data_IF_613231223109
#
_entry.id   IF_613231223109
#
_cell.length_a   1.000
_cell.length_b   1.000
_cell.length_c   1.000
_cell.angle_alpha   90.00
_cell.angle_beta   90.00
_cell.angle_gamma   90.00
#
_symmetry.space_group_name_H-M   'P 1'
#
loop_
_entity.id
_entity.type
_entity.pdbx_description
1 polymer ?
#
# COMPACT_ATOMS: atom_id res chain seq x y z
N UNK A 1 -10.00 -23.90 -3.33
CA UNK A 1 -9.38 -25.19 -3.95
C UNK A 1 -7.45 -24.61 -4.14
N UNK A 2 -6.81 -25.31 -3.57
CA UNK A 2 -5.37 -24.84 -3.72
C UNK A 2 -4.46 -25.20 -4.81
N UNK A 3 -4.02 -24.01 -5.25
CA UNK A 3 -3.09 -24.17 -6.93
C UNK A 3 -2.39 -25.01 -6.70
N UNK A 4 -2.04 -26.34 -7.12
CA UNK A 4 -0.96 -27.10 -6.73
C UNK A 4 0.23 -25.95 -7.37
N UNK A 5 0.88 -25.16 -6.52
CA UNK A 5 2.36 -24.41 -6.94
C UNK A 5 3.36 -25.71 -6.88
N UNK A 6 4.32 -25.20 -8.03
CA UNK A 6 5.18 -26.13 -7.94
C UNK A 6 6.16 -26.47 -6.95
N UNK A 7 6.41 -27.24 -6.18
CA UNK A 7 7.50 -27.43 -5.00
C UNK A 7 8.64 -26.46 -4.92
N UNK A 8 9.03 -26.16 -6.13
CA UNK A 8 10.74 -24.96 -6.46
C UNK A 8 10.14 -24.05 -7.00
N UNK A 9 8.90 -23.37 -6.23
CA UNK A 9 8.59 -21.80 -6.58
C UNK A 9 8.57 -21.53 -5.05
N UNK A 10 9.54 -20.25 -5.02
CA UNK A 10 9.26 -20.02 -3.30
C UNK A 10 8.06 -19.40 -2.81
N UNK A 11 7.07 -19.78 -2.44
CA UNK A 11 5.90 -18.94 -2.25
C UNK A 11 6.55 -18.22 -0.93
N UNK A 12 6.08 -17.18 -0.10
CA UNK A 12 6.05 -16.89 1.20
C UNK A 12 5.40 -17.24 2.04
N UNK A 13 5.72 -17.79 3.24
CA UNK A 13 4.73 -18.44 4.14
C UNK A 13 3.85 -17.53 4.28
N UNK A 14 2.55 -17.59 5.02
CA UNK A 14 1.30 -17.05 5.76
C UNK A 14 2.11 -16.21 6.56
N UNK A 15 2.96 -16.02 7.50
CA UNK A 15 3.30 -15.49 8.40
C UNK A 15 4.09 -14.83 7.97
N UNK A 16 4.75 -14.56 6.56
CA UNK A 16 5.60 -13.82 5.78
C UNK A 16 4.72 -12.82 5.30
N UNK A 17 3.71 -13.43 4.37
CA UNK A 17 2.45 -12.39 3.69
C UNK A 17 1.65 -11.75 4.37
N UNK A 18 1.28 -12.32 5.76
CA UNK A 18 1.13 -11.35 6.78
C UNK A 18 1.70 -10.49 7.58
N UNK A 19 3.31 -10.46 7.72
CA UNK A 19 3.91 -9.71 7.87
C UNK A 19 4.22 -8.24 6.88
N UNK A 20 4.47 -8.77 5.76
CA UNK A 20 4.48 -7.86 4.49
C UNK A 20 2.68 -7.18 4.38
N UNK A 21 2.15 -7.74 4.97
CA UNK A 21 0.66 -6.51 4.43
C UNK A 21 0.23 -6.15 5.41
N UNK A 22 0.50 -6.08 6.79
CA UNK A 22 1.04 -4.73 7.62
C UNK A 22 1.52 -3.97 7.63
N UNK A 23 3.22 -4.46 7.30
CA UNK A 23 4.42 -3.04 7.07
C UNK A 23 3.51 -2.35 6.03
N UNK A 24 3.08 -2.95 4.88
CA UNK A 24 2.75 -1.79 3.67
C UNK A 24 1.34 -1.36 3.96
N UNK A 25 0.38 -2.32 4.93
CA UNK A 25 -0.52 -0.94 5.16
C UNK A 25 0.12 0.19 5.34
N UNK A 26 0.48 0.17 6.77
CA UNK A 26 1.45 1.05 7.58
C UNK A 26 1.79 2.54 6.66
N UNK A 27 2.69 1.61 5.41
CA UNK A 27 3.81 2.92 4.36
C UNK A 27 2.32 3.40 3.49
N UNK A 28 1.30 2.68 3.00
CA UNK A 28 -0.05 3.01 2.55
C UNK A 28 -0.47 3.95 3.18
N UNK A 29 -0.85 4.13 4.36
CA UNK A 29 -1.15 4.86 5.60
C UNK A 29 -0.34 6.23 5.46
N UNK A 30 1.29 5.79 5.67
CA UNK A 30 1.66 7.17 5.80
C UNK A 30 1.93 7.99 4.57
N UNK A 31 2.18 7.44 2.96
CA UNK A 31 1.87 7.84 2.12
C UNK A 31 0.75 8.76 1.70
N UNK A 32 -0.71 8.12 2.25
CA UNK A 32 -1.53 9.30 2.35
C UNK A 32 -1.16 10.43 3.10
N UNK A 33 -1.23 10.62 4.19
CA UNK A 33 -1.42 11.69 4.89
C UNK A 33 -0.29 12.73 4.50
N UNK A 34 1.26 11.85 4.29
CA UNK A 34 2.16 12.59 3.88
C UNK A 34 1.96 13.17 2.46
N UNK A 35 1.09 12.88 1.61
CA UNK A 35 0.38 13.20 0.15
C UNK A 35 -0.35 14.06 0.59
N UNK A 36 -1.41 13.86 1.26
CA UNK A 36 -2.26 15.00 2.00
C UNK A 36 -1.55 16.54 2.25
N UNK A 37 -0.83 16.01 3.20
CA UNK A 37 0.08 17.60 3.78
C UNK A 37 0.89 18.32 2.52
N UNK A 38 1.58 17.56 2.00
CA UNK A 38 2.15 17.84 0.58
C UNK A 38 1.63 18.76 -0.19
N UNK A 39 0.23 18.05 -0.61
CA UNK A 39 -0.74 18.59 -1.24
C UNK A 39 -1.32 20.06 -1.03
N UNK A 40 -1.78 20.16 0.16
CA UNK A 40 -1.68 21.40 1.21
C UNK A 40 -0.99 22.79 1.35
N UNK A 41 0.35 22.23 1.34
CA UNK A 41 1.61 23.30 1.19
C UNK A 41 1.68 23.57 0.04
N UNK A 42 1.74 22.65 -1.34
CA UNK A 42 2.12 22.96 -2.42
C UNK A 42 0.70 24.02 -3.25
N UNK A 43 -0.21 23.80 -3.09
CA UNK A 43 -1.58 24.52 -3.07
C UNK A 43 -1.72 26.14 -2.49
N UNK A 44 -1.44 25.67 -1.31
CA UNK A 44 -0.65 27.12 -0.67
C UNK A 44 0.00 28.21 -1.07
N UNK A 45 0.98 27.25 -1.89
CA UNK A 45 2.20 28.05 -2.90
C UNK A 45 2.23 28.18 -4.26
N UNK A 46 0.45 27.63 -4.87
CA UNK A 46 0.88 27.89 -6.19
C UNK A 46 1.36 26.68 -7.25
N UNK A 47 2.37 25.92 -5.89
CA UNK A 47 3.02 25.01 -7.01
C UNK A 47 2.07 23.96 -7.14
N UNK A 48 3.11 22.98 -8.84
CA UNK A 48 2.25 21.94 -9.42
C UNK A 48 2.04 20.50 -8.79
N UNK A 49 1.04 20.34 -8.47
CA UNK A 49 0.71 19.35 -7.27
C UNK A 49 1.06 17.69 -7.50
N UNK A 50 1.21 17.68 -8.92
CA UNK A 50 1.35 16.11 -9.11
C UNK A 50 1.67 14.90 -8.31
N UNK A 51 2.94 15.38 -8.07
CA UNK A 51 3.76 14.40 -6.85
C UNK A 51 3.24 14.16 -5.49
N UNK A 52 2.11 15.02 -4.82
CA UNK A 52 1.52 14.72 -4.06
C UNK A 52 0.05 13.97 -4.26
N UNK A 53 0.02 14.36 -5.60
CA UNK A 53 -1.52 12.86 -6.04
C UNK A 53 -0.74 11.70 -6.42
N UNK A 54 0.40 11.45 -6.90
CA UNK A 54 1.28 10.51 -7.08
C UNK A 54 1.61 9.84 -5.78
N UNK A 55 1.75 10.14 -5.01
CA UNK A 55 1.88 9.84 -3.37
C UNK A 55 0.68 9.09 -2.68
N UNK A 56 -0.70 9.96 -2.94
CA UNK A 56 -2.05 9.38 -2.60
C UNK A 56 -2.33 8.50 -2.71
N UNK A 57 -2.22 8.59 -4.08
CA UNK A 57 -2.66 7.38 -5.37
C UNK A 57 -2.29 6.18 -4.83
N UNK A 58 -0.96 6.06 -4.95
CA UNK A 58 -0.17 4.66 -4.70
C UNK A 58 -0.57 4.10 -2.89
N UNK A 59 -0.26 5.38 -2.23
CA UNK A 59 -0.88 4.99 -1.21
C UNK A 59 -2.29 4.28 -0.51
N UNK A 60 -3.22 5.25 -1.36
CA UNK A 60 -4.91 4.22 -1.30
C UNK A 60 -4.65 3.02 -1.67
N UNK A 61 -3.95 2.26 -3.26
CA UNK A 61 -3.68 1.28 -3.84
C UNK A 61 -3.48 0.44 -2.53
N UNK A 62 -2.19 0.93 -1.96
CA UNK A 62 -1.41 -0.03 -0.75
C UNK A 62 -2.60 -0.57 0.36
N UNK A 63 -3.21 0.42 0.84
CA UNK A 63 -4.49 0.46 1.61
C UNK A 63 -5.50 -0.45 1.76
N UNK A 64 -6.01 -0.39 -0.05
CA UNK A 64 -6.95 -0.91 -0.33
C UNK A 64 -6.59 -2.36 -0.50
N UNK A 65 -5.36 -2.53 -0.93
CA UNK A 65 -5.00 -4.18 -1.50
C UNK A 65 -4.97 -4.71 -0.25
N UNK A 66 -3.86 -4.44 0.93
CA UNK A 66 -3.49 -5.21 1.80
C UNK A 66 -4.58 -5.01 3.01
N UNK A 67 -5.85 -4.37 3.22
CA UNK A 67 -7.30 -4.31 3.53
C UNK A 67 -7.53 -5.65 3.93
N UNK A 68 -7.66 -5.83 2.15
CA UNK A 68 -8.61 -6.59 1.29
C UNK A 68 -7.91 -8.33 1.64
N UNK A 69 -6.28 -8.07 1.83
CA UNK A 69 -5.55 -9.11 2.18
C UNK A 69 -6.14 -9.89 3.17
N UNK A 70 -5.72 -8.43 4.80
CA UNK A 70 -6.24 -9.25 6.30
C UNK A 70 -7.46 -9.50 6.22
N UNK A 71 -8.60 -8.74 5.47
CA UNK A 71 -9.82 -9.12 6.04
C UNK A 71 -10.55 -10.51 5.69
N UNK A 72 -9.89 -11.04 4.27
CA UNK A 72 -10.27 -12.55 3.42
C UNK A 72 -9.26 -12.76 3.85
N UNK A 73 -7.83 -12.78 4.87
CA UNK A 73 -7.22 -13.53 4.79
C UNK A 73 -6.73 -14.44 3.71
N UNK A 74 -6.21 -14.19 2.61
CA UNK A 74 -5.64 -14.24 1.62
C UNK A 74 -4.15 -14.80 1.29
#
# INVERSE_FOLDING_TARGET
MKYPFPDFVPVPSYEAMLTISIVSLFVGICLVCLGLLLLFLRKRKGKKTTIPWVCVSIGIILIANHSAQLLFNL
#
